data_IF_952129628426
#
_entry.id   IF_952129628426
#
_cell.length_a   1.000
_cell.length_b   1.000
_cell.length_c   1.000
_cell.angle_alpha   90.00
_cell.angle_beta   90.00
_cell.angle_gamma   90.00
#
_symmetry.space_group_name_H-M   'P 1'
#
loop_
_entity.id
_entity.type
_entity.pdbx_description
1 polymer ?
#
# COMPACT_ATOMS: atom_id res chain seq x y z
N UNK A 1 -30.91 48.80 -7.39
CA UNK A 1 -31.24 47.35 -7.29
C UNK A 1 -30.06 46.39 -7.49
N UNK A 2 -28.75 46.39 -7.02
CA UNK A 2 -27.82 45.50 -7.58
C UNK A 2 -28.09 44.13 -6.85
N UNK A 3 -28.49 43.40 -7.66
CA UNK A 3 -28.35 41.94 -7.32
C UNK A 3 -26.81 40.98 -7.41
N UNK A 4 -26.28 41.17 -6.27
CA UNK A 4 -25.40 40.39 -6.37
C UNK A 4 -24.90 38.79 -5.96
N UNK A 5 -24.45 38.08 -7.44
CA UNK A 5 -24.61 36.64 -6.91
C UNK A 5 -22.65 36.56 -6.53
N UNK A 6 -23.37 35.61 -5.37
CA UNK A 6 -22.40 35.44 -4.47
C UNK A 6 -21.35 33.96 -5.28
N UNK A 7 -20.94 33.97 -5.85
CA UNK A 7 -20.06 31.78 -6.01
C UNK A 7 -19.57 31.38 -5.14
N UNK A 8 -20.17 30.47 -4.64
CA UNK A 8 -20.46 29.42 -3.66
C UNK A 8 -19.21 28.56 -4.36
N UNK A 9 -18.11 28.73 -3.73
CA UNK A 9 -16.96 27.41 -4.18
C UNK A 9 -17.03 26.26 -3.30
N UNK A 10 -17.20 25.20 -4.20
CA UNK A 10 -17.56 23.83 -3.97
C UNK A 10 -16.15 23.08 -3.20
N UNK A 11 -15.59 23.29 -2.53
CA UNK A 11 -14.31 22.76 -1.66
C UNK A 11 -14.59 20.99 -2.04
N UNK A 12 -14.49 20.52 -3.12
CA UNK A 12 -14.38 19.21 -3.01
C UNK A 12 -12.99 18.59 -2.31
N UNK A 13 -13.16 18.03 -0.60
CA UNK A 13 -11.92 17.00 -0.49
C UNK A 13 -11.57 15.69 -1.21
N UNK A 14 -10.76 15.87 -1.98
CA UNK A 14 -10.39 15.01 -2.31
C UNK A 14 -10.12 13.39 -1.49
N UNK A 15 -10.68 12.79 -0.84
CA UNK A 15 -10.50 11.49 -0.39
C UNK A 15 -9.40 10.96 -1.07
N UNK A 16 -8.32 11.23 -0.37
CA UNK A 16 -6.62 11.00 -0.69
C UNK A 16 -7.19 9.36 -0.71
N UNK A 17 -6.75 8.65 -1.99
CA UNK A 17 -6.20 8.04 -2.21
C UNK A 17 -5.22 7.44 -1.11
N UNK A 18 -5.59 6.30 -0.22
CA UNK A 18 -5.03 5.55 1.37
C UNK A 18 -3.64 5.38 0.27
N UNK A 19 -2.95 6.88 1.10
CA UNK A 19 -1.32 7.01 0.78
C UNK A 19 -0.21 6.42 2.19
N UNK A 20 0.52 5.90 1.96
CA UNK A 20 1.88 5.52 2.51
C UNK A 20 3.13 5.66 2.58
N UNK A 21 3.02 6.89 1.36
CA UNK A 21 4.17 7.27 1.15
C UNK A 21 5.20 7.21 1.75
N UNK A 22 6.03 7.13 3.41
CA UNK A 22 6.86 7.01 3.53
C UNK A 22 6.76 5.93 5.10
N UNK A 23 8.23 6.38 5.29
CA UNK A 23 8.37 5.50 6.46
C UNK A 23 7.36 5.46 7.68
N UNK A 24 6.82 4.34 8.12
CA UNK A 24 5.76 4.14 8.68
C UNK A 24 4.40 5.26 8.98
N UNK A 25 4.40 5.77 7.30
CA UNK A 25 2.80 6.02 7.40
C UNK A 25 2.97 7.67 7.29
N UNK A 26 1.57 8.06 6.49
CA UNK A 26 1.65 9.71 6.78
C UNK A 26 2.10 10.30 7.82
N UNK A 27 1.83 9.56 9.42
CA UNK A 27 1.71 9.97 10.34
C UNK A 27 3.47 9.95 11.17
N UNK A 28 4.50 9.03 10.25
CA UNK A 28 5.45 8.44 10.58
C UNK A 28 5.11 7.95 11.99
N UNK A 29 4.19 7.35 12.26
CA UNK A 29 3.67 6.78 13.89
C UNK A 29 3.49 4.92 13.49
N UNK A 30 3.31 4.55 12.32
CA UNK A 30 3.65 3.37 11.96
C UNK A 30 2.07 2.33 12.60
N UNK A 31 0.80 3.90 12.24
CA UNK A 31 -0.33 3.10 12.81
C UNK A 31 -0.99 3.37 11.51
N UNK A 32 -1.91 1.84 10.93
CA UNK A 32 -2.82 2.57 9.42
C UNK A 32 -4.29 2.75 10.47
N UNK A 33 -4.92 3.67 10.07
CA UNK A 33 -6.59 3.82 10.10
C UNK A 33 -7.50 2.80 9.44
N UNK A 34 -8.54 2.58 9.76
CA UNK A 34 -9.56 1.85 9.92
C UNK A 34 -9.88 0.74 10.46
N UNK A 35 -10.84 -0.37 9.67
CA UNK A 35 -11.43 -1.61 10.53
C UNK A 35 -10.59 -2.61 9.47
N UNK A 36 -11.57 -3.60 9.43
CA UNK A 36 -11.48 -5.40 8.88
C UNK A 36 -10.18 -5.85 8.29
N UNK A 37 -8.90 -5.31 9.35
CA UNK A 37 -8.07 -5.96 9.21
C UNK A 37 -7.70 -7.73 9.69
N UNK A 38 -7.37 -8.51 8.73
CA UNK A 38 -6.95 -9.39 9.50
C UNK A 38 -6.47 -9.84 10.96
N UNK A 39 -6.92 -10.95 11.39
CA UNK A 39 -6.46 -11.39 12.54
C UNK A 39 -5.85 -12.69 13.05
N UNK A 40 -5.92 -12.63 11.57
CA UNK A 40 -5.42 -14.72 12.11
C UNK A 40 -5.32 -15.02 10.15
N UNK A 41 -3.65 -15.46 10.19
CA UNK A 41 -3.01 -15.76 9.11
C UNK A 41 -2.84 -17.29 9.05
N UNK A 42 -2.87 -17.88 7.95
CA UNK A 42 -2.25 -18.91 7.51
C UNK A 42 -1.87 -19.03 6.11
N UNK A 43 -0.79 -19.97 6.06
CA UNK A 43 -0.14 -19.88 4.68
C UNK A 43 -0.27 -21.77 4.43
N UNK A 44 -0.96 -21.74 2.96
CA UNK A 44 -0.84 -22.87 2.49
C UNK A 44 0.62 -23.71 2.51
N UNK A 45 1.25 -24.35 3.57
CA UNK A 45 2.24 -25.47 3.34
C UNK A 45 2.84 -25.33 4.64
N UNK A 46 2.25 -25.18 5.54
CA UNK A 46 3.07 -25.28 7.07
C UNK A 46 2.25 -26.60 7.95
N UNK A 47 0.73 -26.80 7.23
CA UNK A 47 -0.01 -27.71 8.34
C UNK A 47 -1.07 -28.25 7.11
N UNK A 48 -1.22 -27.94 6.13
CA UNK A 48 -2.46 -28.46 5.04
C UNK A 48 -3.80 -27.34 5.21
N UNK A 49 -3.59 -26.31 6.26
CA UNK A 49 -4.25 -25.27 6.13
C UNK A 49 -4.15 -24.20 4.98
N UNK A 50 -5.81 -24.04 4.76
CA UNK A 50 -5.88 -22.97 3.36
C UNK A 50 -5.46 -21.78 3.65
N UNK A 51 -5.05 -20.90 2.87
CA UNK A 51 -4.55 -19.34 3.25
C UNK A 51 -5.65 -18.64 3.55
N UNK A 52 -5.48 -18.10 4.80
CA UNK A 52 -6.27 -17.27 5.48
C UNK A 52 -5.69 -15.79 5.59
N UNK A 53 -6.47 -14.66 5.57
CA UNK A 53 -6.07 -13.34 6.05
C UNK A 53 -4.83 -13.00 4.50
N UNK A 54 -4.48 -13.86 4.07
CA UNK A 54 -3.18 -13.29 2.60
C UNK A 54 -4.05 -13.14 1.55
N UNK A 55 -3.94 -11.72 1.10
CA UNK A 55 -4.32 -11.60 -0.36
C UNK A 55 -3.73 -12.21 -1.45
N UNK A 56 -1.97 -11.91 -1.46
CA UNK A 56 -1.54 -12.18 -2.34
C UNK A 56 -0.08 -12.72 -1.86
N UNK A 57 0.66 -13.14 -2.31
CA UNK A 57 2.03 -13.55 -2.25
C UNK A 57 2.85 -12.97 -3.66
N UNK A 58 4.20 -12.43 -3.13
CA UNK A 58 5.36 -12.09 -4.88
C UNK A 58 6.50 -12.74 -4.11
N UNK A 59 7.04 -13.26 -5.00
CA UNK A 59 8.23 -14.21 -4.59
C UNK A 59 9.49 -13.34 -5.03
N UNK A 60 9.86 -12.42 -4.23
CA UNK A 60 11.22 -11.47 -4.33
C UNK A 60 12.12 -12.22 -4.75
N UNK A 61 12.62 -11.89 -5.93
CA UNK A 61 14.39 -11.86 -6.94
C UNK A 61 15.56 -12.05 -6.07
N UNK A 62 15.19 -10.89 -5.09
CA UNK A 62 16.33 -10.47 -4.33
C UNK A 62 16.31 -10.64 -2.68
N UNK A 63 17.31 -10.08 -2.54
CA UNK A 63 17.56 -10.46 -0.94
C UNK A 63 17.36 -8.77 -0.15
N UNK A 64 16.07 -8.25 1.21
CA UNK A 64 16.09 -7.07 0.97
C UNK A 64 15.35 -7.15 2.31
N UNK A 65 15.35 -5.96 2.61
CA UNK A 65 14.57 -5.58 4.29
C UNK A 65 14.27 -4.12 4.25
N UNK A 66 13.36 -3.98 3.20
CA UNK A 66 12.30 -3.16 2.62
C UNK A 66 11.84 -2.88 3.81
N UNK A 67 11.26 -1.57 3.72
CA UNK A 67 9.87 -0.96 4.13
C UNK A 67 9.44 -0.51 3.04
N UNK A 68 8.29 -1.51 2.69
CA UNK A 68 7.43 -0.85 1.80
C UNK A 68 6.66 0.55 1.89
N UNK A 69 6.39 0.82 0.40
CA UNK A 69 5.48 2.19 0.15
C UNK A 69 4.40 2.48 -0.33
N UNK A 70 3.31 2.97 0.15
CA UNK A 70 1.98 2.76 -0.75
C UNK A 70 1.59 3.87 -1.55
N UNK A 71 1.25 3.97 -2.80
CA UNK A 71 1.39 5.17 -3.94
C UNK A 71 0.34 4.51 -4.75
N UNK A 72 -1.12 5.43 -4.71
CA UNK A 72 -2.30 4.86 -5.16
C UNK A 72 -2.54 3.21 -5.04
N UNK A 73 -2.42 2.24 -6.18
CA UNK A 73 -3.04 0.94 -6.27
C UNK A 73 -1.04 0.31 -6.71
N UNK A 74 -0.21 1.60 -5.86
CA UNK A 74 1.53 0.59 -6.51
C UNK A 74 2.02 0.64 -4.76
N UNK A 75 2.19 -0.41 -5.04
CA UNK A 75 3.15 -0.83 -3.99
C UNK A 75 5.03 -0.74 -4.54
N UNK A 76 5.68 -0.07 -4.06
CA UNK A 76 7.11 0.06 -4.15
C UNK A 76 8.13 -0.41 -3.17
N UNK A 77 9.10 -0.83 -3.53
CA UNK A 77 10.16 -1.32 -2.26
C UNK A 77 11.25 -2.00 -3.25
N UNK A 78 12.14 -1.48 -2.56
CA UNK A 78 13.93 -1.79 -3.25
C UNK A 78 14.58 -3.52 -2.13
N UNK A 79 14.76 -4.09 -3.36
CA UNK A 79 15.48 -5.34 -3.48
C UNK A 79 16.81 -5.25 -3.70
N UNK A 80 17.81 -6.16 -3.43
CA UNK A 80 18.71 -6.68 -3.49
C UNK A 80 19.21 -7.91 -4.59
N UNK A 81 19.81 -7.34 -5.82
CA UNK A 81 20.03 -8.70 -6.72
C UNK A 81 21.20 -8.41 -7.56
N UNK A 82 21.74 -9.49 -7.74
CA UNK A 82 23.39 -9.38 -8.13
C UNK A 82 24.24 -8.17 -7.50
N UNK A 83 24.24 -8.53 -6.36
CA UNK A 83 24.72 -6.81 -5.63
C UNK A 83 24.70 -6.10 -5.99
N UNK A 84 22.65 -5.75 -6.69
CA UNK A 84 23.00 -4.48 -6.87
C UNK A 84 21.78 -3.55 -5.87
N UNK A 85 21.22 -2.73 -5.90
CA UNK A 85 19.69 -2.33 -5.60
C UNK A 85 19.12 -2.14 -6.73
N UNK A 86 17.86 -2.54 -6.45
CA UNK A 86 16.60 -2.49 -7.30
C UNK A 86 15.70 -1.67 -6.47
N UNK A 87 14.76 -0.93 -7.29
CA UNK A 87 13.39 -0.33 -6.96
C UNK A 87 12.21 -1.43 -7.66
N UNK A 88 11.87 -2.37 -7.36
CA UNK A 88 10.55 -2.87 -7.75
C UNK A 88 8.93 -2.31 -7.54
N UNK A 89 8.23 -2.26 -8.58
CA UNK A 89 6.94 -1.55 -8.25
C UNK A 89 5.95 -2.80 -8.35
N UNK A 90 5.02 -3.27 -7.38
CA UNK A 90 3.87 -4.22 -7.15
C UNK A 90 2.43 -3.65 -7.77
N UNK A 91 1.39 -4.09 -8.14
CA UNK A 91 -0.13 -3.80 -8.31
C UNK A 91 -0.36 -4.15 -6.55
N UNK A 92 -0.76 -3.37 -5.93
CA UNK A 92 -1.08 -3.57 -4.66
C UNK A 92 -2.27 -4.56 -4.56
N UNK A 93 -3.22 -4.73 -5.66
CA UNK A 93 -4.71 -5.50 -6.06
C UNK A 93 -4.16 -6.79 -5.68
N UNK A 94 -2.99 -7.03 -7.13
CA UNK A 94 -2.71 -8.40 -7.31
C UNK A 94 -1.27 -8.96 -6.91
N UNK A 95 -0.42 -8.29 -6.99
CA UNK A 95 0.67 -8.66 -6.37
C UNK A 95 1.64 -8.92 -7.64
N UNK A 96 1.38 -8.22 -8.79
CA UNK A 96 2.24 -8.77 -10.08
C UNK A 96 2.98 -7.65 -10.20
N UNK A 97 4.50 -7.64 -10.51
CA UNK A 97 5.33 -6.93 -10.73
C UNK A 97 4.59 -5.64 -12.29
N UNK A 98 5.01 -4.74 -12.11
CA UNK A 98 4.54 -3.85 -13.24
C UNK A 98 5.75 -3.41 -13.47
#
# INVERSE_FOLDING_TARGET
>A
MLVGFSLLAIVTEAQGEERWAQWRGNQANGVALGDGFPRRWSARGETGVENRGIAWRFLDPGIGSSTPILLGDRILMTTGVDSQNRLLCLDAVNGKLL
#
